data_IF_113889043062
#
_entry.id   IF_113889043062
#
_cell.length_a   1.000
_cell.length_b   1.000
_cell.length_c   1.000
_cell.angle_alpha   90.00
_cell.angle_beta   90.00
_cell.angle_gamma   90.00
#
_symmetry.space_group_name_H-M   'P 1'
#
loop_
_entity.id
_entity.type
_entity.pdbx_description
1 polymer ?
#
# COMPACT_ATOMS: atom_id res chain seq x y z
N UNK A 1 -20.76 -5.97 -34.92
CA UNK A 1 -20.11 -4.67 -35.70
C UNK A 1 -19.75 -3.83 -35.34
N UNK A 2 -18.85 -3.23 -34.72
CA UNK A 2 -18.36 -2.02 -33.65
C UNK A 2 -17.99 -0.85 -35.06
N UNK A 3 -18.67 -0.24 -34.67
CA UNK A 3 -18.62 1.42 -35.59
C UNK A 3 -16.73 1.74 -34.66
N UNK A 4 -16.10 2.24 -36.12
CA UNK A 4 -14.85 2.74 -35.52
C UNK A 4 -15.39 4.23 -35.08
N UNK A 5 -14.85 4.81 -34.19
CA UNK A 5 -14.71 5.74 -33.62
C UNK A 5 -14.17 6.72 -34.59
N UNK A 6 -14.83 7.69 -35.07
CA UNK A 6 -14.83 8.42 -35.88
C UNK A 6 -13.78 9.97 -35.24
N UNK A 7 -12.62 9.94 -34.88
CA UNK A 7 -11.68 11.29 -33.89
C UNK A 7 -11.51 11.77 -35.30
N UNK A 8 -11.83 13.50 -35.04
CA UNK A 8 -11.43 14.24 -36.22
C UNK A 8 -10.02 14.52 -36.19
N UNK A 9 -9.62 14.55 -37.32
CA UNK A 9 -8.39 15.03 -38.10
C UNK A 9 -7.24 16.10 -37.60
N UNK A 10 -7.18 16.19 -36.11
CA UNK A 10 -6.19 16.90 -35.34
C UNK A 10 -5.67 15.67 -33.86
N UNK A 11 -4.74 14.89 -34.50
CA UNK A 11 -4.41 13.75 -33.14
C UNK A 11 -4.22 14.70 -31.62
N UNK A 12 -4.47 14.12 -30.79
CA UNK A 12 -4.60 14.77 -29.77
C UNK A 12 -2.87 14.19 -29.34
N UNK A 13 -2.18 15.29 -28.43
CA UNK A 13 -0.86 14.92 -27.77
C UNK A 13 -0.80 13.28 -27.71
N UNK A 14 0.20 12.78 -28.02
CA UNK A 14 0.55 11.05 -27.33
C UNK A 14 0.11 10.87 -25.85
N UNK A 15 0.43 12.33 -24.60
CA UNK A 15 -0.38 12.37 -24.00
C UNK A 15 -1.36 12.16 -23.71
N UNK A 16 -2.49 12.95 -24.22
CA UNK A 16 -3.94 12.66 -24.60
C UNK A 16 -4.51 10.95 -24.57
N UNK A 17 -3.92 10.76 -25.15
CA UNK A 17 -4.03 9.09 -25.69
C UNK A 17 -3.49 8.14 -24.43
N UNK A 18 -2.56 8.29 -24.10
CA UNK A 18 -1.88 7.75 -22.71
C UNK A 18 -2.94 7.92 -21.43
N UNK A 19 -3.78 9.45 -21.29
CA UNK A 19 -4.55 9.57 -20.03
C UNK A 19 -5.65 9.01 -20.54
N UNK A 20 -6.45 8.66 -21.94
CA UNK A 20 -7.57 8.26 -22.29
C UNK A 20 -7.60 6.95 -21.73
N UNK A 21 -6.79 5.93 -22.20
CA UNK A 21 -6.16 4.61 -21.82
C UNK A 21 -6.37 3.92 -20.45
N UNK A 22 -5.64 5.34 -19.32
CA UNK A 22 -5.51 5.17 -17.99
C UNK A 22 -7.03 5.68 -17.74
N UNK A 23 -8.14 6.02 -17.72
CA UNK A 23 -9.22 6.23 -17.73
C UNK A 23 -9.91 5.80 -17.74
N UNK A 24 -9.78 4.95 -18.96
CA UNK A 24 -10.61 3.55 -19.32
C UNK A 24 -10.60 2.32 -18.02
N UNK A 25 -9.48 1.88 -18.08
CA UNK A 25 -9.03 1.25 -16.94
C UNK A 25 -9.12 1.72 -15.89
N UNK A 26 -9.04 3.01 -14.98
CA UNK A 26 -9.63 3.18 -13.80
C UNK A 26 -10.97 2.96 -13.45
N UNK A 27 -12.08 3.08 -14.69
CA UNK A 27 -13.78 4.05 -14.43
C UNK A 27 -14.16 2.41 -15.48
N UNK A 28 -13.72 2.06 -16.27
CA UNK A 28 -13.90 1.08 -17.41
C UNK A 28 -14.43 1.62 -18.55
N UNK A 29 -15.01 0.79 -19.18
CA UNK A 29 -15.01 0.78 -20.62
C UNK A 29 -16.04 1.89 -20.70
N UNK A 30 -17.10 1.79 -20.17
CA UNK A 30 -18.19 2.50 -20.21
C UNK A 30 -18.20 4.05 -19.34
N UNK A 31 -18.32 3.85 -18.31
CA UNK A 31 -18.41 5.16 -17.40
C UNK A 31 -16.38 6.13 -18.25
N UNK A 32 -15.43 5.41 -18.08
CA UNK A 32 -14.95 5.89 -18.95
C UNK A 32 -14.73 6.81 -20.17
N UNK A 33 -15.27 6.38 -21.05
CA UNK A 33 -16.36 6.84 -22.65
C UNK A 33 -16.86 7.98 -22.39
N UNK A 34 -17.95 8.00 -21.28
CA UNK A 34 -18.36 9.04 -21.03
C UNK A 34 -17.63 10.48 -20.45
N UNK A 35 -17.27 10.06 -19.58
CA UNK A 35 -16.30 10.93 -18.94
C UNK A 35 -15.11 11.77 -20.13
N UNK A 36 -14.97 10.53 -21.02
CA UNK A 36 -14.14 11.07 -21.82
C UNK A 36 -14.74 12.03 -22.97
N UNK A 37 -15.94 11.45 -23.19
CA UNK A 37 -16.29 12.33 -24.33
C UNK A 37 -17.53 13.92 -23.63
N UNK A 38 -17.61 14.01 -22.25
CA UNK A 38 -17.39 15.32 -21.89
C UNK A 38 -16.56 16.38 -22.33
N UNK A 39 -15.60 15.62 -21.25
CA UNK A 39 -14.38 16.13 -21.88
C UNK A 39 -13.78 16.83 -23.17
N UNK A 40 -14.04 15.99 -23.82
CA UNK A 40 -13.99 16.32 -25.06
C UNK A 40 -14.90 17.43 -25.82
N UNK A 41 -15.92 16.85 -25.30
CA UNK A 41 -16.90 18.10 -25.84
C UNK A 41 -16.62 19.40 -25.72
N UNK A 42 -15.96 19.65 -24.37
CA UNK A 42 -15.60 20.84 -23.30
C UNK A 42 -14.47 21.69 -24.21
N UNK A 43 -13.91 20.28 -24.59
CA UNK A 43 -12.39 20.85 -25.25
C UNK A 43 -12.52 21.52 -26.62
N UNK A 44 -13.58 21.19 -27.19
CA UNK A 44 -13.98 21.56 -28.24
C UNK A 44 -14.38 23.04 -28.75
N UNK A 45 -15.10 23.28 -27.57
CA UNK A 45 -15.62 24.42 -27.34
C UNK A 45 -14.99 25.42 -26.74
N UNK A 46 -13.94 25.12 -25.74
CA UNK A 46 -12.69 25.82 -25.61
C UNK A 46 -11.78 26.69 -26.40
N UNK A 47 -11.53 25.29 -27.16
CA UNK A 47 -10.60 25.68 -28.65
C UNK A 47 -10.65 26.48 -29.35
N UNK A 48 -12.13 26.70 -29.66
CA UNK A 48 -12.74 27.75 -30.44
C UNK A 48 -12.42 29.11 -29.73
N UNK A 49 -12.00 29.40 -28.89
CA UNK A 49 -11.36 30.83 -28.05
C UNK A 49 -10.04 30.57 -28.04
N UNK A 50 -9.36 29.44 -27.38
CA UNK A 50 -7.74 29.85 -27.27
C UNK A 50 -7.58 28.40 -26.93
N UNK A 51 -6.50 27.85 -28.33
CA UNK A 51 -6.43 26.53 -28.34
C UNK A 51 -4.94 26.45 -27.35
N UNK A 52 -4.11 27.18 -26.79
CA UNK A 52 -3.31 27.29 -25.83
C UNK A 52 -4.34 26.79 -24.36
N UNK A 53 -5.10 27.89 -24.36
CA UNK A 53 -6.25 27.56 -23.07
C UNK A 53 -6.76 25.88 -22.66
N UNK A 54 -7.34 25.46 -24.15
CA UNK A 54 -7.81 24.19 -23.88
C UNK A 54 -6.45 23.24 -24.14
N UNK A 55 -5.32 23.27 -24.43
CA UNK A 55 -4.48 21.63 -24.10
C UNK A 55 -4.43 22.13 -22.80
N UNK A 56 -3.85 23.40 -22.05
CA UNK A 56 -3.55 23.22 -20.67
C UNK A 56 -4.72 22.74 -19.89
N UNK A 57 -6.13 23.63 -20.14
CA UNK A 57 -7.12 22.94 -19.16
C UNK A 57 -7.63 21.54 -19.34
N UNK A 58 -7.07 20.56 -20.81
CA UNK A 58 -7.25 19.34 -20.97
C UNK A 58 -6.54 18.38 -19.94
N UNK A 59 -5.47 18.34 -19.71
CA UNK A 59 -4.39 18.55 -19.48
C UNK A 59 -4.50 18.02 -17.70
N UNK A 60 -5.23 19.31 -16.86
CA UNK A 60 -5.67 19.79 -15.65
C UNK A 60 -6.53 18.63 -15.33
N UNK A 61 -7.54 18.69 -16.22
CA UNK A 61 -9.10 17.59 -15.60
C UNK A 61 -8.29 16.68 -16.19
N UNK A 62 -7.93 16.04 -16.90
CA UNK A 62 -7.19 14.35 -17.24
C UNK A 62 -6.26 13.71 -15.58
N UNK A 63 -5.68 15.04 -15.63
CA UNK A 63 -4.41 14.85 -14.15
C UNK A 63 -5.77 14.77 -12.86
N UNK A 64 -6.89 15.82 -12.65
CA UNK A 64 -7.48 15.35 -11.85
C UNK A 64 -8.56 14.21 -11.89
N UNK A 65 -8.95 14.05 -12.84
CA UNK A 65 -9.97 12.85 -13.16
C UNK A 65 -9.15 11.49 -12.56
N UNK A 66 -8.06 11.31 -13.05
CA UNK A 66 -7.17 10.35 -12.65
C UNK A 66 -7.01 10.28 -11.18
N UNK A 67 -6.30 11.26 -10.66
CA UNK A 67 -6.18 11.15 -9.35
C UNK A 67 -6.93 10.98 -8.49
N UNK A 68 -8.40 11.19 -8.84
CA UNK A 68 -9.83 11.10 -8.60
C UNK A 68 -9.91 10.00 -8.18
N UNK A 69 -9.74 9.16 -9.84
CA UNK A 69 -10.13 8.13 -9.85
C UNK A 69 -9.39 6.65 -9.15
N UNK A 70 -7.52 7.16 -9.17
CA UNK A 70 -6.96 6.39 -8.41
C UNK A 70 -6.96 6.50 -6.93
N UNK A 71 -7.21 7.63 -6.38
CA UNK A 71 -7.85 7.69 -4.92
C UNK A 71 -8.90 6.42 -4.45
N UNK A 72 -9.79 7.00 -5.42
CA UNK A 72 -11.07 6.38 -4.90
C UNK A 72 -10.76 4.72 -5.26
N UNK A 73 -9.92 4.19 -6.26
CA UNK A 73 -9.38 2.98 -5.75
C UNK A 73 -8.13 2.60 -4.96
N UNK A 74 -7.49 3.25 -4.46
CA UNK A 74 -7.06 2.94 -3.36
C UNK A 74 -7.69 3.04 -2.01
N UNK A 75 -8.80 3.83 -2.01
CA UNK A 75 -9.49 4.34 -0.58
C UNK A 75 -10.60 2.65 -0.45
N UNK A 76 -10.72 1.73 -1.90
CA UNK A 76 -11.70 0.92 -1.82
C UNK A 76 -11.03 -0.37 -0.88
N UNK A 77 -11.47 -1.04 -0.23
CA UNK A 77 -11.21 -2.59 0.58
C UNK A 77 -10.51 -3.36 -0.49
N UNK A 78 -10.32 -3.89 -1.47
CA UNK A 78 -9.35 -4.16 -2.26
C UNK A 78 -8.72 -3.82 -2.54
N UNK A 79 -8.44 -2.10 -2.88
CA UNK A 79 -6.93 -1.27 -3.10
C UNK A 79 -6.23 -1.53 -1.94
N UNK A 80 -6.65 -0.90 -0.68
CA UNK A 80 -6.34 -1.05 0.30
C UNK A 80 -5.63 -2.56 0.60
N UNK A 81 -6.39 -3.72 0.23
CA UNK A 81 -5.27 -4.95 0.77
C UNK A 81 -4.74 -4.87 -0.58
N UNK A 82 -4.86 -4.90 -1.84
CA UNK A 82 -3.06 -4.80 -2.75
C UNK A 82 -2.17 -4.01 -1.96
N UNK A 83 -2.87 -2.56 -2.27
CA UNK A 83 -1.53 -1.81 -1.41
C UNK A 83 -0.38 -2.67 -0.03
N UNK A 84 -1.01 -3.11 0.85
CA UNK A 84 -0.57 -3.55 1.64
C UNK A 84 -0.10 -5.43 1.28
N UNK A 85 -0.39 -5.56 0.18
CA UNK A 85 0.18 -7.35 0.10
C UNK A 85 1.22 -6.49 -1.22
N UNK A 86 1.31 -5.66 -1.78
CA UNK A 86 2.62 -4.91 -2.45
C UNK A 86 3.65 -4.31 -1.30
N UNK A 87 3.02 -3.84 -0.12
CA UNK A 87 3.81 -3.61 0.40
C UNK A 87 4.47 -4.61 1.65
N UNK A 88 4.14 -6.03 1.74
CA UNK A 88 4.25 -6.72 2.13
C UNK A 88 5.55 -7.62 1.26
N UNK A 89 5.56 -7.65 -0.01
CA UNK A 89 6.07 -8.40 -0.77
C UNK A 89 7.66 -7.61 -0.89
N UNK A 90 7.46 -6.06 -0.98
CA UNK A 90 8.70 -5.40 -0.87
C UNK A 90 9.15 -5.10 0.57
N UNK A 91 8.58 -4.73 1.78
CA UNK A 91 9.28 -4.99 3.22
C UNK A 91 9.85 -5.52 3.41
N UNK A 92 9.17 -7.25 3.39
CA UNK A 92 9.58 -8.47 4.31
C UNK A 92 11.01 -8.73 3.37
N UNK A 93 11.27 -8.32 2.08
CA UNK A 93 12.58 -9.08 1.96
C UNK A 93 13.54 -8.13 2.86
N UNK A 94 13.24 -6.42 2.13
CA UNK A 94 14.15 -5.81 3.36
C UNK A 94 14.30 -6.36 4.65
N UNK A 95 13.34 -6.58 5.58
CA UNK A 95 13.34 -7.33 7.13
C UNK A 95 13.87 -8.16 7.06
N UNK A 96 13.99 -9.36 5.90
CA UNK A 96 15.20 -10.56 6.03
C UNK A 96 16.63 -10.04 5.98
N UNK A 97 17.09 -9.13 4.85
CA UNK A 97 18.00 -8.53 5.00
C UNK A 97 18.69 -7.80 5.80
N UNK A 98 17.87 -7.39 6.67
CA UNK A 98 18.04 -6.50 8.06
C UNK A 98 18.59 -7.62 8.73
N UNK A 99 18.04 -8.42 9.22
CA UNK A 99 17.80 -9.48 10.24
C UNK A 99 19.17 -10.33 9.97
N UNK A 100 19.48 -11.09 8.88
CA UNK A 100 20.76 -11.32 8.52
C UNK A 100 21.83 -10.61 8.38
N UNK A 101 21.64 -9.38 8.21
CA UNK A 101 23.03 -8.31 8.26
C UNK A 101 23.40 -8.02 9.55
N UNK A 102 21.89 -7.48 10.51
CA UNK A 102 22.37 -7.74 11.64
C UNK A 102 23.06 -9.06 12.37
N UNK A 103 22.38 -10.12 11.96
CA UNK A 103 23.06 -11.63 12.89
C UNK A 103 24.83 -11.60 12.78
N UNK A 104 25.16 -10.80 11.36
CA UNK A 104 26.63 -11.11 10.72
C UNK A 104 27.53 -9.93 11.23
N UNK A 105 27.00 -8.77 12.33
CA UNK A 105 27.12 -7.41 12.67
C UNK A 105 28.90 -7.64 13.33
N UNK A 106 29.59 -8.22 13.51
CA UNK A 106 30.67 -8.90 13.53
C UNK A 106 32.11 -7.97 13.35
N UNK A 107 31.94 -7.32 12.04
CA UNK A 107 32.76 -7.03 11.27
C UNK A 107 32.70 -5.77 10.84
N UNK A 108 31.47 -5.43 11.21
CA UNK A 108 30.67 -4.00 10.80
C UNK A 108 31.68 -2.56 10.54
N UNK A 109 31.10 -1.65 9.64
CA UNK A 109 31.90 -0.13 9.63
C UNK A 109 31.34 0.23 11.39
N UNK A 110 32.15 1.36 11.53
CA UNK A 110 32.04 2.46 12.27
C UNK A 110 30.66 3.12 12.60
N UNK A 111 30.45 3.74 11.44
CA UNK A 111 29.32 4.19 10.75
C UNK A 111 27.84 3.39 11.31
N UNK A 112 27.65 2.08 10.57
CA UNK A 112 26.74 1.49 10.87
C UNK A 112 26.57 0.76 12.31
N UNK A 113 27.44 0.64 12.86
CA UNK A 113 27.33 0.18 14.24
C UNK A 113 26.81 1.77 15.27
N UNK A 114 27.24 2.24 14.97
CA UNK A 114 26.71 3.82 15.28
C UNK A 114 25.10 4.34 15.59
N UNK A 115 24.66 3.90 13.96
CA UNK A 115 23.66 3.61 13.65
C UNK A 115 22.61 2.83 14.35
N UNK A 116 22.98 1.76 14.90
CA UNK A 116 22.30 0.85 15.48
C UNK A 116 22.06 0.91 16.37
N UNK A 117 23.32 1.54 17.46
CA UNK A 117 23.82 1.73 18.65
C UNK A 117 22.26 3.00 18.84
N UNK A 118 22.03 3.47 18.19
CA UNK A 118 21.52 5.04 17.97
C UNK A 118 20.14 4.46 17.94
N UNK A 119 19.53 3.35 17.36
CA UNK A 119 18.52 2.74 17.00
C UNK A 119 17.72 3.21 15.61
N UNK A 120 18.77 3.67 14.72
CA UNK A 120 18.28 4.36 13.42
C UNK A 120 18.06 3.02 12.66
N UNK A 121 17.83 2.38 12.51
CA UNK A 121 17.77 1.13 11.84
C UNK A 121 16.85 1.22 10.04
N UNK A 122 15.99 2.47 10.32
CA UNK A 122 15.40 2.74 9.29
C UNK A 122 16.38 3.58 8.17
N UNK A 123 17.17 4.73 8.54
CA UNK A 123 18.74 4.90 7.96
C UNK A 123 19.47 4.04 7.10
N UNK A 124 19.70 2.69 7.88
CA UNK A 124 20.43 2.11 7.24
C UNK A 124 20.38 1.64 5.88
N UNK A 125 19.23 1.37 5.26
CA UNK A 125 18.36 1.34 4.02
C UNK A 125 19.10 1.72 3.27
N UNK A 126 19.18 3.34 3.27
CA UNK A 126 20.10 4.09 2.51
C UNK A 126 21.23 4.28 2.33
N UNK A 127 21.88 3.19 3.26
CA UNK A 127 23.49 3.44 3.42
C UNK A 127 24.12 2.60 2.46
N UNK A 128 25.28 2.93 1.56
CA UNK A 128 25.81 2.17 0.30
C UNK A 128 26.48 0.89 0.84
N UNK A 129 27.39 0.77 2.10
CA UNK A 129 27.93 0.15 3.00
C UNK A 129 27.06 -0.90 3.12
N UNK A 130 26.04 -0.91 3.50
CA UNK A 130 24.76 -2.09 3.82
C UNK A 130 24.59 -2.51 2.98
N UNK A 131 24.18 -2.08 1.37
CA UNK A 131 24.02 -3.00 0.33
C UNK A 131 24.91 -3.85 0.00
N UNK A 132 26.66 -3.72 -0.03
CA UNK A 132 27.65 -4.00 -0.48
C UNK A 132 28.05 -5.40 0.65
N UNK A 133 28.03 -5.15 1.92
CA UNK A 133 27.47 -5.88 2.82
C UNK A 133 26.36 -7.00 2.98
N UNK A 134 25.60 -6.78 2.54
CA UNK A 134 24.36 -7.82 2.62
C UNK A 134 24.41 -9.01 1.65
N UNK A 135 24.88 -8.91 0.77
CA UNK A 135 24.97 -10.59 -0.10
C UNK A 135 25.60 -11.24 0.71
N UNK A 136 26.96 -10.80 1.53
CA UNK A 136 27.69 -11.95 2.50
C UNK A 136 27.06 -12.35 3.39
N UNK A 137 26.16 -11.35 4.10
CA UNK A 137 25.25 -11.30 5.15
C UNK A 137 24.39 -12.51 5.01
N UNK A 138 23.94 -12.89 3.73
CA UNK A 138 22.63 -13.20 3.59
C UNK A 138 23.17 -14.88 3.17
N UNK A 139 24.33 -14.77 2.89
CA UNK A 139 25.14 -16.11 2.46
C UNK A 139 25.28 -17.14 3.64
N UNK A 140 25.42 -16.21 4.85
CA UNK A 140 25.88 -16.81 5.98
C UNK A 140 24.46 -16.83 6.77
N UNK A 141 23.52 -17.05 6.40
CA UNK A 141 21.90 -17.23 6.91
C UNK A 141 22.16 -18.85 7.03
N UNK A 142 22.27 -19.32 8.17
CA UNK A 142 22.46 -21.43 8.19
C UNK A 142 21.12 -21.38 8.71
N UNK A 143 20.74 -20.76 9.92
CA UNK A 143 19.36 -20.97 10.89
C UNK A 143 18.44 -20.17 10.59
N UNK A 144 16.92 -20.87 10.64
CA UNK A 144 15.86 -20.03 10.74
C UNK A 144 15.49 -19.53 12.14
N UNK A 145 16.38 -20.20 13.13
CA UNK A 145 15.84 -19.84 14.60
C UNK A 145 15.77 -18.40 14.72
N UNK A 146 17.10 -17.18 13.72
CA UNK A 146 17.31 -16.06 13.82
C UNK A 146 15.91 -14.98 13.45
N UNK A 147 14.68 -15.53 12.89
CA UNK A 147 13.65 -15.43 12.33
C UNK A 147 12.71 -15.34 13.90
N UNK A 148 12.65 -16.52 15.00
CA UNK A 148 12.12 -16.73 15.92
C UNK A 148 12.49 -15.91 17.00
N UNK A 149 11.17 -14.96 17.27
CA UNK A 149 11.36 -14.39 18.20
C UNK A 149 9.67 -14.58 19.20
N UNK A 150 9.63 -14.57 20.14
CA UNK A 150 7.96 -14.98 20.66
C UNK A 150 7.47 -14.09 20.72
N UNK A 151 8.24 -12.77 21.70
CA UNK A 151 7.58 -11.94 22.48
C UNK A 151 7.27 -10.48 21.58
N UNK A 152 7.76 -10.69 20.19
CA UNK A 152 7.43 -9.91 19.14
C UNK A 152 5.94 -10.73 18.36
N UNK A 153 6.25 -12.19 18.41
CA UNK A 153 4.92 -12.86 17.41
C UNK A 153 3.74 -12.64 18.93
N UNK A 154 3.55 -12.58 19.98
CA UNK A 154 2.96 -12.55 21.23
C UNK A 154 1.82 -11.02 20.73
N UNK A 155 2.87 -10.05 20.67
CA UNK A 155 2.43 -8.22 20.32
C UNK A 155 2.07 -8.69 19.32
N UNK A 156 1.98 -9.79 18.09
CA UNK A 156 1.99 -9.24 16.55
C UNK A 156 0.01 -9.98 16.86
N UNK A 157 0.34 -11.01 17.21
CA UNK A 157 -0.96 -11.46 17.52
C UNK A 157 -2.26 -11.20 18.16
N UNK A 158 -1.72 -10.37 19.44
CA UNK A 158 -2.32 -9.52 20.62
C UNK A 158 -2.94 -8.51 19.56
N UNK A 159 -1.82 -7.54 19.32
CA UNK A 159 -2.95 -6.24 17.88
C UNK A 159 -3.68 -7.10 17.40
N UNK A 160 -3.11 -8.11 16.18
CA UNK A 160 -4.27 -8.48 15.28
C UNK A 160 -5.46 -8.87 15.45
N UNK A 161 -5.35 -9.28 16.66
CA UNK A 161 -6.56 -9.93 17.65
C UNK A 161 -7.77 -8.87 18.34
N UNK A 162 -7.06 -7.61 18.74
CA UNK A 162 -7.58 -6.73 19.33
C UNK A 162 -8.06 -5.88 17.62
N UNK A 163 -7.74 -5.68 16.89
CA UNK A 163 -8.19 -4.70 15.43
C UNK A 163 -9.35 -5.95 15.06
N UNK A 164 -9.12 -7.10 15.39
CA UNK A 164 -10.10 -8.32 14.32
C UNK A 164 -11.44 -8.49 15.40
N UNK A 165 -11.02 -8.06 16.67
CA UNK A 165 -11.92 -8.24 17.73
C UNK A 165 -13.17 -6.27 17.64
N UNK A 166 -12.51 -5.36 17.19
CA UNK A 166 -13.01 -4.33 17.37
C UNK A 166 -13.98 -3.98 16.05
N UNK A 167 -13.23 -4.58 14.85
CA UNK A 167 -14.16 -4.90 13.68
C UNK A 167 -14.88 -5.91 13.83
N UNK A 168 -14.97 -6.73 14.52
CA UNK A 168 -16.22 -7.84 14.57
C UNK A 168 -17.29 -7.40 15.34
N UNK A 169 -17.04 -6.22 16.79
CA UNK A 169 -18.11 -5.49 17.53
C UNK A 169 -18.82 -4.29 16.71
N UNK A 170 -17.67 -3.61 15.80
CA UNK A 170 -18.10 -2.08 15.68
C UNK A 170 -18.86 -1.98 13.74
N UNK A 171 -19.54 -1.14 13.11
CA UNK A 171 -19.36 -0.78 11.80
C UNK A 171 -18.04 0.03 11.27
N UNK A 172 -17.23 -0.03 11.99
CA UNK A 172 -15.96 0.69 11.64
C UNK A 172 -15.20 0.43 10.99
N UNK A 173 -15.03 1.40 9.36
CA UNK A 173 -14.72 0.92 8.15
C UNK A 173 -13.37 0.64 8.04
N UNK A 174 -12.94 -0.22 7.14
CA UNK A 174 -12.16 -1.51 6.94
C UNK A 174 -10.35 -0.24 6.97
N UNK A 175 -10.73 0.80 6.12
CA UNK A 175 -8.90 2.08 6.34
C UNK A 175 -9.11 2.11 7.53
N UNK A 176 -9.92 2.42 8.52
CA UNK A 176 -9.27 2.95 9.77
C UNK A 176 -8.88 1.84 10.89
N UNK A 177 -9.14 0.22 10.61
CA UNK A 177 -9.19 -0.95 11.14
C UNK A 177 -7.47 -0.97 10.87
N UNK A 178 -7.12 -0.86 9.41
CA UNK A 178 -6.04 -1.13 8.90
C UNK A 178 -5.25 -0.24 8.88
N UNK A 179 -5.47 1.45 9.45
CA UNK A 179 -4.57 2.40 10.20
C UNK A 179 -4.02 2.07 11.30
N UNK A 180 -5.17 1.78 12.51
CA UNK A 180 -4.86 1.20 13.62
C UNK A 180 -3.89 0.34 13.58
N UNK A 181 -4.18 -1.04 12.76
CA UNK A 181 -3.12 -2.51 12.62
C UNK A 181 -2.04 -1.61 12.37
N UNK A 182 -1.56 -0.65 11.75
CA UNK A 182 -0.43 -0.04 11.02
C UNK A 182 0.59 0.60 12.11
N UNK A 183 -0.61 1.57 12.97
CA UNK A 183 -0.32 2.00 14.41
C UNK A 183 0.24 1.20 15.17
N UNK A 184 -0.34 0.09 15.69
CA UNK A 184 0.22 -1.20 16.51
C UNK A 184 1.09 -1.98 15.93
N UNK A 185 1.86 -1.79 14.66
CA UNK A 185 2.85 -2.46 13.72
C UNK A 185 4.04 -1.84 13.90
N UNK A 186 3.99 -0.64 13.55
CA UNK A 186 4.86 0.68 13.70
C UNK A 186 5.06 0.92 15.69
N UNK A 187 4.14 0.82 16.56
CA UNK A 187 4.56 0.84 18.07
C UNK A 187 5.67 0.82 18.43
N UNK A 188 5.93 -0.41 18.76
CA UNK A 188 7.46 -0.83 19.16
C UNK A 188 8.48 -0.19 18.88
N UNK A 189 8.64 0.12 16.98
CA UNK A 189 9.55 0.77 16.68
C UNK A 189 9.87 2.54 16.83
N UNK A 190 8.61 3.14 17.45
CA UNK A 190 8.73 4.31 17.89
C UNK A 190 9.14 4.36 19.19
N UNK A 191 8.61 3.40 19.94
CA UNK A 191 8.88 3.11 21.43
C UNK A 191 10.08 2.98 21.71
N UNK A 192 10.75 2.25 21.19
CA UNK A 192 12.15 1.81 21.01
C UNK A 192 13.30 2.64 20.70
N UNK A 193 12.74 3.51 19.73
CA UNK A 193 13.37 4.89 19.19
C UNK A 193 13.38 5.84 20.38
N UNK A 194 12.46 6.31 20.95
CA UNK A 194 12.29 7.30 22.00
C UNK A 194 13.13 6.74 23.25
N UNK A 195 12.86 5.36 23.47
CA UNK A 195 14.03 4.90 24.94
C UNK A 195 14.71 4.50 24.41
N UNK A 196 15.59 4.19 23.39
CA UNK A 196 16.98 4.59 23.38
C UNK A 196 17.87 5.86 23.18
N UNK A 197 17.39 6.66 23.01
CA UNK A 197 17.62 8.08 22.70
C UNK A 197 17.44 8.51 24.28
N UNK A 198 16.52 8.00 24.84
CA UNK A 198 16.27 8.85 26.39
C UNK A 198 16.67 8.32 27.59
N UNK A 199 16.62 7.09 27.44
CA UNK A 199 17.36 6.06 28.55
C UNK A 199 19.01 5.33 28.28
N UNK A 200 19.34 5.57 26.89
CA UNK A 200 20.94 5.24 26.50
C UNK A 200 21.12 3.75 27.42
N UNK A 201 20.51 2.74 26.84
CA UNK A 201 20.74 1.65 27.80
C UNK A 201 22.14 1.07 27.75
N UNK A 202 22.41 0.30 28.16
CA UNK A 202 23.83 -0.87 27.95
C UNK A 202 24.10 -1.27 26.75
N UNK A 203 24.98 -1.49 25.75
CA UNK A 203 24.52 -2.00 24.63
C UNK A 203 24.11 -3.58 24.21
N UNK A 204 24.26 -4.23 25.77
CA UNK A 204 23.90 -5.50 25.72
C UNK A 204 21.93 -5.48 25.50
N UNK A 205 21.16 -4.40 25.90
CA UNK A 205 20.15 -4.20 26.03
C UNK A 205 19.38 -3.77 24.41
N UNK A 206 20.26 -3.17 23.87
CA UNK A 206 19.76 -2.63 22.47
C UNK A 206 19.42 -3.95 21.28
N UNK A 207 20.19 -5.00 21.19
CA UNK A 207 20.01 -5.62 20.09
C UNK A 207 18.27 -6.70 20.74
N UNK A 208 18.14 -6.50 21.77
CA UNK A 208 16.75 -7.21 22.02
C UNK A 208 15.77 -6.40 21.92
N UNK A 209 16.01 -5.25 21.88
CA UNK A 209 15.22 -4.12 21.83
C UNK A 209 15.33 -3.52 20.02
N UNK A 210 15.67 -3.75 19.21
CA UNK A 210 15.55 -3.65 18.08
C UNK A 210 15.11 -5.04 17.36
N UNK A 211 15.64 -6.04 17.90
CA UNK A 211 14.72 -7.33 17.31
C UNK A 211 13.23 -7.12 18.05
N UNK A 212 13.32 -6.72 19.01
CA UNK A 212 11.65 -6.60 19.25
C UNK A 212 10.79 -5.87 18.51
N UNK A 213 11.26 -4.78 18.02
CA UNK A 213 10.64 -3.62 17.01
C UNK A 213 10.64 -4.16 15.46
N UNK A 214 11.66 -4.70 14.77
CA UNK A 214 11.31 -5.32 13.91
C UNK A 214 10.84 -7.00 13.54
N UNK A 215 11.18 -7.28 14.37
CA UNK A 215 10.07 -8.63 14.22
C UNK A 215 8.47 -8.56 14.60
N UNK A 216 8.17 -7.20 15.28
CA UNK A 216 7.04 -6.91 15.13
C UNK A 216 6.31 -7.00 14.02
N UNK A 217 7.15 -6.01 13.01
CA UNK A 217 6.84 -5.81 11.63
C UNK A 217 6.85 -7.05 10.48
N UNK A 218 7.25 -7.34 10.76
CA UNK A 218 7.94 -8.93 10.33
C UNK A 218 6.92 -9.62 10.46
N UNK A 219 6.23 -10.14 11.78
CA UNK A 219 5.27 -11.33 11.78
C UNK A 219 3.99 -10.27 11.56
N UNK A 220 3.28 -8.81 11.72
CA UNK A 220 2.22 -8.37 11.32
C UNK A 220 2.05 -8.21 10.04
N UNK A 221 2.77 -7.36 9.31
CA UNK A 221 2.45 -6.74 7.95
C UNK A 221 1.92 -8.45 6.93
N UNK A 222 2.72 -9.62 6.92
CA UNK A 222 1.88 -10.94 6.49
C UNK A 222 0.75 -11.56 7.14
N UNK A 223 0.58 -11.09 8.26
CA UNK A 223 -0.81 -11.04 9.23
C UNK A 223 -1.54 -10.09 8.75
N UNK A 224 -1.50 -9.11 8.94
CA UNK A 224 -2.33 -7.95 7.93
C UNK A 224 -3.03 -7.88 6.69
N UNK A 225 -1.98 -8.50 5.71
CA UNK A 225 -2.02 -8.53 4.22
C UNK A 225 -3.26 -9.51 3.78
N UNK A 226 -2.86 -10.71 4.56
CA UNK A 226 -3.93 -12.28 4.54
C UNK A 226 -5.60 -11.19 5.32
N UNK A 227 -5.32 -11.25 6.54
CA UNK A 227 -6.06 -10.92 7.23
C UNK A 227 -7.30 -9.98 6.11
N UNK A 228 -7.00 -8.56 5.60
CA UNK A 228 -7.47 -7.79 4.41
C UNK A 228 -7.73 -8.21 3.22
N UNK A 229 -6.94 -9.16 2.72
CA UNK A 229 -7.74 -9.91 1.51
C UNK A 229 -8.91 -10.46 1.75
N UNK A 230 -8.73 -11.51 2.61
CA UNK A 230 -10.42 -11.94 3.50
C UNK A 230 -11.57 -11.00 3.40
N UNK A 231 -10.82 -9.96 3.82
CA UNK A 231 -12.29 -9.11 4.35
C UNK A 231 -12.59 -8.31 3.49
N UNK A 232 -11.81 -7.78 2.26
CA UNK A 232 -12.01 -6.85 1.03
C UNK A 232 -12.51 -8.28 -0.15
N UNK A 233 -12.86 -9.26 0.05
CA UNK A 233 -13.13 -9.94 -0.92
C UNK A 233 -14.53 -10.55 -0.33
N UNK A 234 -14.84 -10.47 1.22
CA UNK A 234 -15.99 -10.80 1.59
C UNK A 234 -16.81 -9.27 1.18
N UNK A 235 -16.43 -8.39 1.46
CA UNK A 235 -17.56 -7.05 1.40
C UNK A 235 -17.33 -7.25 -0.16
N UNK A 236 -16.76 -7.80 -1.18
CA UNK A 236 -16.68 -7.83 -2.77
C UNK A 236 -18.14 -8.88 -3.07
N UNK A 237 -18.06 -9.80 -2.08
CA UNK A 237 -19.25 -10.50 -2.71
C UNK A 237 -20.16 -10.47 -1.63
N UNK A 238 -20.44 -9.81 -0.67
CA UNK A 238 -22.12 -8.83 -0.38
C UNK A 238 -22.68 -8.22 -1.44
N UNK A 239 -21.51 -7.21 -1.86
CA UNK A 239 -21.71 -6.40 -3.03
C UNK A 239 -23.08 -7.16 -4.18
N UNK A 240 -21.95 -8.13 -4.52
CA UNK A 240 -22.88 -9.01 -5.81
C UNK A 240 -23.79 -9.46 -5.33
N UNK A 241 -24.42 -9.77 -4.40
CA UNK A 241 -25.09 -10.82 -3.73
C UNK A 241 -26.46 -9.33 -3.73
N UNK A 242 -26.18 -8.48 -3.26
CA UNK A 242 -26.76 -6.96 -3.34
C UNK A 242 -27.31 -6.66 -4.56
N UNK A 243 -26.37 -6.86 -5.36
CA UNK A 243 -26.74 -6.10 -6.73
C UNK A 243 -27.38 -7.66 -7.42
N UNK A 244 -27.37 -8.57 -7.31
CA UNK A 244 -28.42 -9.97 -7.80
C UNK A 244 -29.44 -9.74 -7.24
N UNK A 245 -29.92 -9.39 -6.16
CA UNK A 245 -31.25 -9.57 -5.36
C UNK A 245 -31.93 -8.35 -5.98
N UNK A 246 -31.38 -6.40 -6.47
CA UNK A 246 -31.83 -5.68 -7.14
C UNK A 246 -32.21 -5.72 -8.20
N UNK A 247 -31.38 -6.43 -9.47
CA UNK A 247 -32.21 -6.96 -10.42
C UNK A 247 -32.87 -7.70 -10.80
N UNK A 248 -33.28 -8.76 -9.33
CA UNK A 248 -33.93 -9.89 -9.50
C UNK A 248 -35.07 -8.99 -9.13
N UNK A 249 -35.22 -8.20 -8.48
CA UNK A 249 -36.57 -7.33 -7.62
C UNK A 249 -37.16 -6.31 -9.03
N UNK A 250 -36.27 -5.68 -9.09
CA UNK A 250 -36.70 -5.24 -10.73
C UNK A 250 -37.11 -5.61 -11.92
N UNK A 251 -36.59 -6.80 -12.27
CA UNK A 251 -37.08 -7.67 -12.84
C UNK A 251 -38.87 -8.17 -12.72
N UNK A 252 -38.93 -8.62 -11.84
CA UNK A 252 -40.37 -9.07 -10.41
C UNK A 252 -41.21 -7.57 -11.05
N UNK A 253 -40.84 -6.31 -10.87
CA UNK A 253 -41.55 -5.51 -10.78
C UNK A 253 -42.03 -4.96 -12.31
N UNK A 254 -41.50 -5.77 -13.33
CA UNK A 254 -41.64 -5.33 -14.60
C UNK A 254 -42.55 -6.22 -15.51
N UNK A 255 -42.88 -7.38 -14.65
CA UNK A 255 -43.46 -8.51 -15.35
C UNK A 255 -44.76 -8.73 -14.26
N UNK A 256 -45.68 -8.08 -13.94
CA UNK A 256 -46.84 -7.56 -13.44
C UNK A 256 -47.68 -6.20 -13.85
#
# INVERSE_FOLDING_TARGET
MSKPLNMPSNKPPLVTRFLCVLLIKVYGLWAGDNILGDMLEEFDKRKQTSAFAARLWIASQYTRTLCTGLWRQCTTSVGISRIVMLATLLVLPLLVGLVAWLSNMDTTTTQLWEMVLAGEMHRILFVTEYWQDLPYALSQVSDVDMFINPKSALWACAAMAAVNWIRSKTTTPLSLCCALALVLMVAPYIISLVYLQTAQPVPKQIGPIIAFSLFTIFYMLPMMAYWLHRQAKQEMNERHKVEESQVTDDERFFCE
#
